data_IF_365878015973
#
_entry.id   IF_365878015973
#
_cell.length_a   1.000
_cell.length_b   1.000
_cell.length_c   1.000
_cell.angle_alpha   90.00
_cell.angle_beta   90.00
_cell.angle_gamma   90.00
#
_symmetry.space_group_name_H-M   'P 1'
#
loop_
_entity.id
_entity.type
_entity.pdbx_description
1 polymer ?
#
# COMPACT_ATOMS: atom_id res chain seq x y z
N UNK A 1 20.97 11.84 8.17
CA UNK A 1 20.37 11.29 7.95
C UNK A 1 18.98 10.66 6.52
N UNK A 2 18.67 12.09 6.54
CA UNK A 2 17.59 11.99 5.26
C UNK A 2 18.52 11.46 4.17
N UNK A 3 19.95 12.07 3.76
CA UNK A 3 20.65 11.81 3.06
C UNK A 3 20.79 10.35 2.72
N UNK A 4 21.01 9.22 3.03
CA UNK A 4 20.93 8.09 2.69
C UNK A 4 19.50 7.09 2.39
N UNK A 5 18.53 7.63 2.80
CA UNK A 5 17.02 7.45 2.49
C UNK A 5 16.85 8.36 0.85
N UNK A 6 17.78 9.27 0.48
CA UNK A 6 17.42 9.79 -1.05
C UNK A 6 18.33 8.98 -2.00
N UNK A 7 20.09 8.69 -1.41
CA UNK A 7 20.89 8.00 -2.08
C UNK A 7 19.82 6.05 -2.23
N UNK A 8 19.14 5.28 -1.50
CA UNK A 8 18.70 4.58 -1.41
C UNK A 8 17.54 4.49 -2.88
N UNK A 9 16.63 5.53 -2.68
CA UNK A 9 15.71 5.84 -3.77
C UNK A 9 16.21 5.89 -5.31
N UNK A 10 17.39 6.79 -5.23
CA UNK A 10 18.10 7.25 -6.58
C UNK A 10 18.54 5.32 -6.90
N UNK A 11 19.12 4.71 -6.28
CA UNK A 11 19.55 2.77 -6.42
C UNK A 11 18.50 2.18 -7.24
N UNK A 12 17.15 2.68 -6.26
CA UNK A 12 16.51 1.58 -6.25
C UNK A 12 15.44 2.27 -8.01
N UNK A 13 15.19 3.74 -8.36
CA UNK A 13 15.24 4.10 -9.79
C UNK A 13 16.08 3.55 -11.46
N UNK A 14 17.28 3.48 -10.15
CA UNK A 14 18.31 2.74 -11.72
C UNK A 14 18.06 1.68 -12.14
N UNK A 15 17.63 0.42 -11.05
CA UNK A 15 17.73 -0.87 -11.06
C UNK A 15 16.85 -2.02 -11.86
N UNK A 16 15.70 -0.94 -12.33
CA UNK A 16 14.75 -1.58 -13.42
C UNK A 16 13.90 -0.97 -13.82
N UNK A 17 12.73 -1.78 -14.69
CA UNK A 17 11.82 -1.29 -15.40
C UNK A 17 10.52 -0.92 -14.57
N UNK A 18 10.48 -0.34 -13.19
CA UNK A 18 9.49 0.10 -12.71
C UNK A 18 8.31 1.34 -13.41
N UNK A 19 7.36 0.98 -13.30
CA UNK A 19 6.12 1.97 -13.98
C UNK A 19 6.22 3.33 -12.75
N UNK A 20 6.61 3.22 -11.74
CA UNK A 20 6.71 4.25 -10.65
C UNK A 20 7.54 4.01 -9.23
N UNK A 21 7.84 4.80 -8.75
CA UNK A 21 8.71 4.56 -7.41
C UNK A 21 8.47 5.31 -6.97
N UNK A 22 7.98 4.81 -5.54
CA UNK A 22 7.79 6.17 -4.04
C UNK A 22 8.52 6.11 -2.89
N UNK A 23 8.71 7.13 -1.97
CA UNK A 23 9.22 6.87 -1.02
C UNK A 23 7.46 7.31 0.24
N UNK A 24 7.56 6.62 0.80
CA UNK A 24 6.84 6.81 2.39
C UNK A 24 7.40 6.89 3.73
N UNK A 25 6.99 8.13 4.25
CA UNK A 25 7.41 8.30 5.96
C UNK A 25 6.03 8.19 6.64
N UNK A 26 6.18 7.41 7.86
CA UNK A 26 5.35 7.32 8.30
C UNK A 26 5.71 7.63 9.86
N UNK A 27 5.01 8.48 10.78
CA UNK A 27 5.13 8.38 12.54
C UNK A 27 4.12 7.81 13.02
N UNK A 28 4.32 7.18 13.94
CA UNK A 28 3.35 6.51 14.60
C UNK A 28 3.18 6.10 16.05
N UNK A 29 2.42 6.06 16.51
CA UNK A 29 2.05 5.78 17.90
C UNK A 29 1.18 5.02 18.38
N UNK A 30 1.18 4.50 19.43
CA UNK A 30 0.18 3.19 20.10
C UNK A 30 -1.45 3.25 19.28
N UNK A 31 -1.55 4.52 19.18
CA UNK A 31 -3.38 4.85 18.83
C UNK A 31 -3.11 5.11 17.33
N UNK A 32 -2.81 5.66 16.87
CA UNK A 32 -2.65 5.89 15.38
C UNK A 32 -1.40 6.01 14.84
N UNK A 33 -1.08 6.12 13.37
CA UNK A 33 -0.14 6.58 12.47
C UNK A 33 -0.72 7.67 11.53
N UNK A 34 0.42 8.45 11.32
CA UNK A 34 0.36 9.07 10.29
C UNK A 34 1.38 9.29 9.20
N UNK A 35 0.81 9.01 7.36
CA UNK A 35 1.95 9.05 6.55
C UNK A 35 2.05 9.92 5.15
N UNK A 36 2.98 10.07 5.07
CA UNK A 36 3.13 10.60 3.61
C UNK A 36 3.81 9.54 2.39
N UNK A 37 3.02 9.28 1.35
CA UNK A 37 3.38 8.95 0.17
C UNK A 37 3.84 9.68 -0.59
N UNK A 38 5.35 9.92 -1.68
CA UNK A 38 5.13 10.37 -2.44
C UNK A 38 5.80 10.00 -3.68
N UNK A 39 5.51 9.34 -4.39
CA UNK A 39 5.62 8.65 -5.89
C UNK A 39 5.98 10.01 -6.69
N UNK A 40 6.97 8.92 -8.04
CA UNK A 40 8.23 9.87 -8.58
C UNK A 40 6.75 10.47 -9.80
N UNK A 41 6.00 9.78 -9.79
CA UNK A 41 4.70 10.02 -10.87
C UNK A 41 3.49 10.34 -10.27
N UNK A 42 2.47 10.97 -10.74
CA UNK A 42 0.57 10.83 -9.91
C UNK A 42 1.17 11.67 -8.94
N UNK A 43 -0.08 11.41 -7.61
CA UNK A 43 -0.35 12.43 -6.90
C UNK A 43 0.56 11.63 -5.73
N UNK A 44 0.92 13.20 -4.69
CA UNK A 44 1.14 12.67 -2.98
C UNK A 44 0.64 12.23 -2.25
N UNK A 45 -0.12 11.67 -1.52
CA UNK A 45 -1.03 11.12 -0.44
C UNK A 45 -0.44 10.95 1.16
N UNK A 46 -1.57 11.90 1.68
CA UNK A 46 -2.03 11.94 2.74
C UNK A 46 -2.70 10.82 3.64
N UNK A 47 -1.90 10.01 4.24
CA UNK A 47 -2.75 8.75 5.09
C UNK A 47 -2.62 9.04 6.86
N UNK A 48 -4.33 9.02 7.27
CA UNK A 48 -4.05 8.62 8.92
C UNK A 48 -4.46 7.40 9.18
N UNK A 49 -4.33 6.44 10.04
CA UNK A 49 -4.53 4.74 10.36
C UNK A 49 -4.51 4.66 12.02
N UNK A 50 -5.75 3.91 12.27
CA UNK A 50 -5.72 3.80 13.54
C UNK A 50 -6.63 2.35 13.66
N UNK A 51 -6.44 1.38 14.44
CA UNK A 51 -7.34 0.88 14.96
C UNK A 51 -8.45 0.69 15.94
N UNK A 52 -9.45 0.06 15.13
CA UNK A 52 -11.05 0.31 15.78
C UNK A 52 -11.47 -0.89 16.06
N UNK A 53 -11.77 -1.08 17.01
CA UNK A 53 -11.94 -2.77 17.39
C UNK A 53 -11.14 -3.99 16.86
N UNK A 54 -11.39 -5.02 16.32
CA UNK A 54 -10.64 -6.09 15.16
C UNK A 54 -10.10 -5.31 13.76
N UNK A 55 -10.56 -4.31 13.39
CA UNK A 55 -10.47 -3.81 12.03
C UNK A 55 -9.14 -3.01 12.18
N UNK A 56 -8.15 -2.77 11.43
CA UNK A 56 -7.34 -1.69 10.86
C UNK A 56 -8.00 -0.71 10.12
N UNK A 57 -8.53 0.70 10.04
CA UNK A 57 -8.72 1.57 9.54
C UNK A 57 -7.76 2.67 8.96
N UNK A 58 -7.98 3.16 7.66
CA UNK A 58 -7.48 4.30 7.08
C UNK A 58 -7.70 5.12 6.43
N UNK A 59 -7.62 6.51 6.82
CA UNK A 59 -8.11 7.15 5.87
C UNK A 59 -6.71 8.33 5.18
N UNK A 60 -7.17 8.33 3.23
CA UNK A 60 -6.37 8.98 2.62
C UNK A 60 -7.23 10.07 2.01
N UNK A 61 -5.88 10.71 1.99
CA UNK A 61 -6.25 11.94 0.88
C UNK A 61 -5.07 12.21 0.11
N UNK A 62 -5.26 12.52 -1.35
CA UNK A 62 -4.42 12.31 -2.33
C UNK A 62 -4.87 13.46 -3.34
N UNK A 63 -4.24 14.41 -3.59
CA UNK A 63 -3.96 15.76 -4.95
C UNK A 63 -3.29 15.16 -5.70
N UNK A 64 -3.50 15.28 -7.13
CA UNK A 64 -3.37 15.17 -8.57
C UNK A 64 -3.86 16.44 -9.43
N UNK A 65 -2.68 17.34 -9.91
CA UNK A 65 -3.00 18.55 -10.35
C UNK A 65 -4.08 18.87 -9.31
N UNK A 66 -4.86 19.81 -9.67
CA UNK A 66 -6.30 20.20 -9.36
C UNK A 66 -7.46 19.49 -8.65
N UNK A 67 -7.45 18.11 -8.87
CA UNK A 67 -8.12 16.78 -8.28
C UNK A 67 -7.65 16.58 -7.02
N UNK A 68 -9.14 16.44 -5.80
CA UNK A 68 -8.39 15.92 -4.59
C UNK A 68 -9.31 14.28 -4.63
N UNK A 69 -8.61 13.53 -4.20
CA UNK A 69 -9.15 12.02 -4.45
C UNK A 69 -9.12 12.02 -2.47
N UNK A 70 -9.98 10.84 -2.00
CA UNK A 70 -10.22 10.38 -0.93
C UNK A 70 -10.37 8.96 -1.09
N UNK A 71 -9.86 8.55 -0.01
CA UNK A 71 -10.28 6.68 0.17
C UNK A 71 -10.74 6.47 1.67
N UNK A 72 -11.01 5.84 1.84
CA UNK A 72 -11.49 5.27 3.01
C UNK A 72 -10.98 3.61 3.12
N UNK A 73 -10.38 3.07 3.99
CA UNK A 73 -9.49 1.31 3.80
C UNK A 73 -9.77 0.99 5.08
N UNK A 74 -10.47 -0.07 5.40
CA UNK A 74 -10.58 -0.77 6.72
C UNK A 74 -10.32 -2.65 6.71
N UNK A 75 -9.64 -2.58 6.75
CA UNK A 75 -8.81 -4.25 6.27
C UNK A 75 -8.54 -5.25 7.90
N UNK A 76 -8.98 -5.92 8.19
CA UNK A 76 -8.02 -7.12 9.02
C UNK A 76 -7.13 -7.74 8.64
N UNK A 77 -5.80 -8.47 8.99
CA UNK A 77 -4.76 -9.76 8.99
C UNK A 77 -4.98 -10.43 10.14
N UNK A 78 -4.62 -11.69 10.21
CA UNK A 78 -4.65 -12.71 10.97
C UNK A 78 -3.28 -13.28 10.35
N UNK A 79 -2.88 -14.13 11.87
CA UNK A 79 -2.07 -15.07 11.65
C UNK A 79 -2.93 -16.24 11.55
N UNK A 80 -1.83 -17.01 10.66
CA UNK A 80 -2.63 -18.09 10.25
C UNK A 80 -1.96 -19.30 10.89
N UNK A 81 -0.55 -19.85 10.38
CA UNK A 81 0.05 -20.67 11.06
C UNK A 81 1.87 -19.99 11.25
N UNK A 82 2.61 -20.32 12.17
CA UNK A 82 4.01 -20.03 11.63
C UNK A 82 4.14 -18.86 11.10
N UNK A 83 4.89 -18.25 9.76
CA UNK A 83 5.29 -17.49 9.03
C UNK A 83 4.20 -16.91 8.34
N UNK A 84 2.96 -17.82 8.07
CA UNK A 84 1.44 -17.59 6.83
C UNK A 84 0.80 -16.38 7.68
N UNK A 85 0.35 -15.78 7.14
CA UNK A 85 -0.57 -14.76 7.33
C UNK A 85 -1.70 -14.55 6.46
N UNK A 86 -2.53 -14.42 6.50
CA UNK A 86 -4.02 -13.65 5.51
C UNK A 86 -4.73 -12.52 6.32
N UNK A 87 -5.29 -11.83 4.77
CA UNK A 87 -6.01 -10.62 5.34
C UNK A 87 -6.93 -10.65 4.20
N UNK A 88 -7.86 -9.38 4.25
CA UNK A 88 -8.41 -9.23 3.85
C UNK A 88 -9.19 -7.18 4.29
N UNK A 89 -9.02 -6.95 3.39
CA UNK A 89 -9.21 -5.31 3.00
C UNK A 89 -10.47 -4.81 2.08
N UNK A 90 -11.26 -3.90 2.51
CA UNK A 90 -12.38 -2.91 1.58
C UNK A 90 -11.62 -1.17 1.45
N UNK A 91 -11.38 -0.93 0.02
CA UNK A 91 -11.33 0.45 0.21
C UNK A 91 -12.37 1.42 -0.34
N UNK A 92 -13.08 2.00 -0.54
CA UNK A 92 -13.73 3.02 -0.76
C UNK A 92 -13.32 4.54 -1.20
N UNK A 93 -13.00 4.63 -2.68
CA UNK A 93 -12.62 6.08 -3.20
C UNK A 93 -13.87 6.98 -4.00
N UNK A 94 -13.36 7.92 -3.87
CA UNK A 94 -14.28 8.95 -4.42
C UNK A 94 -13.14 10.48 -4.55
N UNK A 95 -13.60 10.99 -5.83
CA UNK A 95 -13.00 12.16 -5.90
C UNK A 95 -13.70 13.56 -6.33
N UNK A 96 -13.15 14.40 -5.88
CA UNK A 96 -14.03 15.51 -5.97
C UNK A 96 -13.47 16.47 -7.81
N UNK A 97 -14.25 15.44 -8.32
CA UNK A 97 -14.38 15.76 -10.06
C UNK A 97 -15.70 16.48 -10.26
N UNK A 98 -15.89 17.25 -10.97
CA UNK A 98 -17.18 18.35 -11.28
C UNK A 98 -17.27 17.84 -12.50
N UNK A 99 -16.62 16.68 -13.27
CA UNK A 99 -17.51 16.05 -14.34
C UNK A 99 -17.17 14.64 -13.82
N UNK A 100 -17.11 13.87 -13.13
CA UNK A 100 -17.43 12.40 -13.24
C UNK A 100 -17.45 12.20 -11.76
N UNK A 101 -18.85 12.03 -11.24
CA UNK A 101 -19.04 11.78 -9.58
C UNK A 101 -18.28 9.72 -9.60
N UNK A 102 -16.83 9.46 -9.90
CA UNK A 102 -16.41 8.22 -9.87
C UNK A 102 -16.12 7.54 -8.42
N UNK A 103 -17.31 7.35 -7.76
CA UNK A 103 -16.73 6.09 -6.41
C UNK A 103 -16.17 4.55 -7.22
N UNK A 104 -15.78 4.35 -6.25
CA UNK A 104 -14.93 3.10 -6.71
C UNK A 104 -14.72 2.52 -5.29
N UNK A 105 -15.38 1.33 -4.83
CA UNK A 105 -15.20 0.37 -4.25
C UNK A 105 -14.24 -1.07 -4.43
N UNK A 106 -13.20 -1.02 -3.69
CA UNK A 106 -12.34 -2.21 -4.44
C UNK A 106 -12.14 -3.60 -2.98
N UNK A 107 -12.52 -4.86 -2.48
CA UNK A 107 -12.20 -5.62 -1.83
C UNK A 107 -11.27 -6.42 -2.16
N UNK A 108 -9.98 -6.59 -1.30
CA UNK A 108 -9.35 -7.47 -1.73
C UNK A 108 -8.40 -8.69 -0.71
N UNK A 109 -8.81 -9.78 -0.55
CA UNK A 109 -8.43 -10.94 -0.26
C UNK A 109 -6.86 -10.98 -0.23
N UNK A 110 -6.18 -11.61 0.13
CA UNK A 110 -4.88 -11.69 0.14
C UNK A 110 -4.43 -12.81 1.21
N UNK A 111 -3.13 -13.20 0.49
CA UNK A 111 -2.48 -14.40 1.50
C UNK A 111 -0.44 -13.99 1.43
N UNK A 112 -0.15 -14.02 2.39
CA UNK A 112 1.28 -13.75 2.75
C UNK A 112 2.11 -14.34 3.09
N UNK A 113 3.60 -14.61 3.46
CA UNK A 113 4.33 -15.27 3.95
C UNK A 113 5.42 -14.47 4.19
N UNK A 114 5.50 -13.83 5.65
CA UNK A 114 6.65 -13.24 6.78
C UNK A 114 7.55 -14.02 7.56
N UNK A 115 8.96 -13.43 7.53
CA UNK A 115 10.09 -14.26 8.43
C UNK A 115 10.54 -13.47 9.00
N UNK A 116 10.78 -13.36 10.45
CA UNK A 116 11.45 -12.28 11.02
C UNK A 116 13.08 -13.01 11.32
N UNK A 117 13.76 -12.46 10.52
CA UNK A 117 15.57 -13.09 10.66
C UNK A 117 16.60 -11.98 11.86
N UNK A 118 16.33 -11.63 12.24
CA UNK A 118 17.21 -10.79 13.49
C UNK A 118 16.54 -9.61 13.63
N UNK A 119 16.76 -8.97 12.94
CA UNK A 119 16.07 -7.45 12.30
C UNK A 119 15.66 -6.98 11.34
N UNK A 120 15.94 -8.34 10.62
CA UNK A 120 15.14 -8.00 9.31
C UNK A 120 13.87 -9.27 8.64
N UNK A 121 13.01 -8.70 8.64
CA UNK A 121 11.97 -9.77 7.96
C UNK A 121 11.62 -9.67 6.64
N UNK A 122 11.74 -10.46 6.04
CA UNK A 122 11.58 -10.80 4.57
C UNK A 122 9.91 -11.27 4.52
N UNK A 123 9.29 -10.75 3.33
CA UNK A 123 7.83 -11.19 3.34
C UNK A 123 7.65 -11.16 1.48
N UNK A 124 6.62 -12.05 1.66
CA UNK A 124 5.89 -11.62 0.17
C UNK A 124 4.25 -12.06 0.25
N UNK A 125 3.54 -11.58 -0.24
CA UNK A 125 2.09 -11.26 -0.45
C UNK A 125 1.43 -11.73 -2.25
N UNK A 126 0.16 -12.47 -1.89
CA UNK A 126 -0.12 -12.32 -3.15
C UNK A 126 -1.75 -12.06 -2.76
N UNK A 127 -2.14 -11.39 -3.53
CA UNK A 127 -4.24 -11.07 -3.39
C UNK A 127 -4.64 -10.48 -4.99
N UNK A 128 -5.86 -10.71 -4.49
CA UNK A 128 -6.70 -10.63 -5.76
C UNK A 128 -7.64 -9.30 -5.52
N UNK A 129 -8.37 -8.47 -6.15
CA UNK A 129 -8.77 -7.17 -5.84
C UNK A 129 -10.22 -6.99 -7.09
N UNK A 130 -11.14 -7.06 -6.30
CA UNK A 130 -12.57 -7.02 -6.85
C UNK A 130 -12.99 -5.67 -6.78
N UNK A 131 -13.08 -5.15 -8.04
CA UNK A 131 -13.47 -3.80 -8.39
C UNK A 131 -14.79 -3.61 -9.14
N UNK A 132 -15.22 -2.71 -7.99
CA UNK A 132 -16.87 -1.89 -8.38
C UNK A 132 -16.71 -1.11 -8.45
N UNK A 133 -16.71 -0.21 -9.86
CA UNK A 133 -17.04 1.36 -10.03
C UNK A 133 -18.91 1.59 -10.66
N UNK A 134 -19.29 2.28 -9.71
CA UNK A 134 -20.86 2.28 -10.26
C UNK A 134 -21.33 3.82 -9.89
N UNK A 135 -22.54 4.65 -10.38
CA UNK A 135 -23.38 5.01 -10.12
C UNK A 135 -24.36 4.82 -9.60
N UNK A 136 -24.80 2.86 -10.18
CA UNK A 136 -25.83 2.40 -9.60
C UNK A 136 -26.22 1.07 -8.52
N UNK A 137 -25.22 0.43 -8.81
CA UNK A 137 -24.85 -1.22 -8.44
C UNK A 137 -23.79 -1.39 -8.08
N UNK A 138 -23.34 -2.50 -7.33
CA UNK A 138 -22.06 -3.10 -6.90
C UNK A 138 -22.15 -3.86 -7.85
N UNK A 139 -21.34 -3.36 -9.11
CA UNK A 139 -20.99 -4.43 -10.06
C UNK A 139 -19.22 -5.38 -10.05
N UNK A 140 -18.81 -5.95 -9.29
CA UNK A 140 -17.42 -6.20 -8.87
C UNK A 140 -17.12 -6.94 -10.45
N UNK A 141 -17.25 -6.25 -11.78
CA UNK A 141 -16.60 -6.58 -13.56
C UNK A 141 -15.01 -6.56 -13.20
N UNK A 142 -14.48 -6.61 -12.73
CA UNK A 142 -12.81 -6.01 -12.93
C UNK A 142 -12.57 -6.87 -12.03
N UNK A 143 -11.37 -7.79 -11.99
CA UNK A 143 -10.79 -8.70 -11.39
C UNK A 143 -9.43 -8.22 -11.74
N UNK A 144 -8.57 -8.05 -10.61
CA UNK A 144 -6.78 -7.53 -10.76
C UNK A 144 -6.38 -8.47 -9.57
N UNK A 145 -5.24 -9.11 -9.91
CA UNK A 145 -4.39 -10.33 -8.93
C UNK A 145 -3.31 -8.86 -8.22
N UNK A 146 -2.71 -8.98 -7.66
CA UNK A 146 -1.26 -8.47 -7.38
C UNK A 146 -0.21 -9.46 -6.69
N UNK A 147 1.07 -9.24 -7.27
CA UNK A 147 2.13 -9.86 -5.83
C UNK A 147 2.97 -8.45 -5.38
N UNK A 148 2.96 -8.61 -4.24
CA UNK A 148 4.23 -8.17 -3.32
C UNK A 148 4.89 -8.92 -2.69
N UNK A 149 6.40 -8.00 -2.98
CA UNK A 149 7.72 -8.65 -2.09
C UNK A 149 8.61 -8.09 -1.61
N UNK A 150 8.98 -8.33 -0.67
CA UNK A 150 9.49 -7.26 0.26
C UNK A 150 10.34 -7.23 1.64
N UNK A 151 11.44 -6.13 2.10
CA UNK A 151 11.65 -6.54 3.04
C UNK A 151 11.52 -5.53 4.30
N UNK A 152 11.30 -5.92 5.46
CA UNK A 152 11.54 -4.59 6.49
C UNK A 152 12.40 -4.76 7.66
N UNK A 153 13.55 -3.65 7.54
CA UNK A 153 14.82 -3.77 8.40
C UNK A 153 14.50 -2.71 9.85
N UNK A 154 14.45 -3.39 11.13
CA UNK A 154 14.58 -2.58 12.36
C UNK A 154 15.80 -1.83 12.51
N UNK A 155 16.41 -0.59 11.98
CA UNK A 155 17.37 0.05 12.91
C UNK A 155 17.56 0.60 14.03
N UNK A 156 16.56 0.72 14.51
CA UNK A 156 16.48 0.44 15.47
C UNK A 156 15.04 0.15 16.61
N UNK A 157 14.82 0.15 17.51
CA UNK A 157 13.32 -0.08 18.51
C UNK A 157 11.75 0.47 17.93
N UNK A 158 12.47 1.97 17.51
CA UNK A 158 11.60 2.98 16.99
C UNK A 158 11.75 3.55 15.46
N UNK A 159 12.57 2.54 14.93
CA UNK A 159 12.66 3.01 13.54
C UNK A 159 13.09 1.94 12.95
N UNK A 160 11.97 1.75 11.95
CA UNK A 160 11.84 0.36 10.49
C UNK A 160 12.69 1.55 9.39
N UNK A 161 13.13 0.83 7.75
CA UNK A 161 13.09 0.68 6.60
C UNK A 161 12.61 -0.26 6.01
N UNK A 162 11.31 -0.01 5.04
CA UNK A 162 10.92 -0.97 4.26
C UNK A 162 11.18 -1.22 2.83
N UNK A 163 11.24 -1.79 1.80
CA UNK A 163 11.33 -1.98 0.97
C UNK A 163 10.62 -2.98 0.00
N UNK A 164 9.44 -2.54 -0.75
CA UNK A 164 8.53 -3.11 -1.48
C UNK A 164 8.54 -3.17 -3.06
N UNK A 165 8.30 -4.46 -3.77
CA UNK A 165 8.18 -4.42 -5.28
C UNK A 165 6.81 -5.00 -5.20
N UNK A 166 6.02 -3.88 -6.06
CA UNK A 166 5.07 -4.91 -5.99
C UNK A 166 4.45 -4.88 -7.88
N UNK A 167 3.80 -5.56 -8.54
CA UNK A 167 3.10 -5.97 -9.56
C UNK A 167 1.61 -6.12 -9.71
N UNK A 168 1.04 -5.29 -10.79
CA UNK A 168 -0.05 -5.36 -10.66
C UNK A 168 -0.29 -6.77 -12.08
N UNK A 169 -1.31 -7.58 -12.14
CA UNK A 169 -1.49 -8.97 -12.52
C UNK A 169 -3.00 -9.13 -13.06
N UNK A 170 -3.27 -9.50 -14.31
CA UNK A 170 -4.36 -10.10 -14.86
C UNK A 170 -5.47 -10.97 -13.87
N UNK A 171 -6.49 -11.72 -13.47
CA UNK A 171 -6.64 -12.61 -12.77
C UNK A 171 -6.11 -13.97 -12.89
N UNK A 172 -5.63 -13.96 -14.16
CA UNK A 172 -4.94 -15.46 -14.17
C UNK A 172 -3.44 -14.98 -13.97
N UNK A 173 -2.93 -14.33 -13.56
CA UNK A 173 -1.44 -13.92 -13.09
C UNK A 173 -0.64 -14.00 -14.98
N UNK A 174 -1.50 -13.81 -16.16
CA UNK A 174 -0.96 -13.69 -17.51
C UNK A 174 -0.20 -12.89 -18.00
N UNK A 175 -1.07 -11.71 -17.69
CA UNK A 175 -0.27 -10.69 -18.35
C UNK A 175 0.35 -9.55 -17.19
N UNK A 176 1.56 -9.36 -17.23
CA UNK A 176 2.17 -8.13 -16.31
C UNK A 176 1.17 -6.54 -16.54
N UNK A 177 0.97 -5.87 -15.49
CA UNK A 177 0.50 -4.55 -15.35
C UNK A 177 1.79 -3.80 -14.88
N UNK A 178 1.28 -2.71 -13.91
CA UNK A 178 2.13 -1.80 -13.62
C UNK A 178 3.28 -2.21 -12.61
N UNK A 179 4.23 -2.37 -12.53
CA UNK A 179 5.16 -2.20 -11.39
C UNK A 179 5.27 -1.35 -10.38
N UNK A 180 5.29 -1.16 -9.23
CA UNK A 180 5.69 -0.32 -8.40
C UNK A 180 6.82 -0.63 -7.68
N UNK A 181 7.94 0.08 -6.60
CA UNK A 181 8.91 0.08 -6.08
C UNK A 181 8.38 1.09 -5.21
N UNK A 182 8.58 1.08 -3.80
CA UNK A 182 8.49 1.91 -2.22
C UNK A 182 9.71 1.24 -1.48
N UNK A 183 10.05 2.84 -0.84
CA UNK A 183 10.85 3.03 -0.33
C UNK A 183 10.45 3.58 1.24
N UNK A 184 9.99 2.87 2.30
CA UNK A 184 9.74 3.49 3.73
C UNK A 184 9.98 3.36 4.95
N UNK A 185 9.54 4.47 5.51
CA UNK A 185 10.62 4.78 6.60
C UNK A 185 9.39 5.11 7.66
N UNK A 186 9.62 4.30 8.86
CA UNK A 186 8.58 4.25 9.94
C UNK A 186 9.31 4.71 11.17
N UNK A 187 8.46 5.82 11.55
CA UNK A 187 9.11 5.99 13.21
C UNK A 187 8.38 6.37 14.06
N UNK A 188 8.21 5.28 15.34
CA UNK A 188 7.75 5.56 16.47
C UNK A 188 7.94 6.39 17.77
N UNK A 189 7.06 6.30 18.86
CA UNK A 189 7.48 7.34 19.59
C UNK A 189 6.61 7.34 20.83
#
# INVERSE_FOLDING_TARGET
>A
MMVAAAAMISTAATAGDFDNTAVKLTAQTDAYSISVKAPETGATEFAVSTTVGPVDATATWSRDGAVDNYALKAGKEVEVTGPVYAGASAEFTFGDSYTADTRTLVATPYVGVAHTIGALTPYAEVGYSFKSTTNDVLNFARNDSYLEVGASYAVTPAMAVKLSVSETRDINFKNAGDKNATVGITVAF
#
